data_IF_058315373361
#
_entry.id   IF_058315373361
#
_cell.length_a   1.000
_cell.length_b   1.000
_cell.length_c   1.000
_cell.angle_alpha   90.00
_cell.angle_beta   90.00
_cell.angle_gamma   90.00
#
_symmetry.space_group_name_H-M   'P 1'
#
loop_
_entity.id
_entity.type
_entity.pdbx_description
1 polymer ?
#
# COMPACT_ATOMS: atom_id res chain seq x y z
N UNK A 1 20.95 -6.08 5.26
CA UNK A 1 20.38 -6.74 5.65
C UNK A 1 19.94 -8.60 5.13
N UNK A 2 20.39 -8.89 5.90
CA UNK A 2 20.86 -10.66 5.61
C UNK A 2 20.17 -11.75 4.95
N UNK A 3 18.59 -11.71 5.10
CA UNK A 3 17.91 -12.05 4.44
C UNK A 3 17.37 -12.11 3.35
N UNK A 4 17.75 -11.04 2.50
CA UNK A 4 17.09 -10.38 0.80
C UNK A 4 18.64 -10.90 0.17
N UNK A 5 20.15 -10.95 1.17
CA UNK A 5 21.29 -11.07 0.01
C UNK A 5 21.50 -13.02 -0.06
N UNK A 6 20.61 -13.79 0.89
CA UNK A 6 20.92 -15.29 0.72
C UNK A 6 19.58 -15.61 -0.66
N UNK A 7 18.83 -14.70 -0.92
CA UNK A 7 17.56 -15.28 -1.79
C UNK A 7 18.08 -14.70 -3.40
N UNK A 8 18.68 -13.33 -3.14
CA UNK A 8 19.51 -12.90 -4.80
C UNK A 8 21.37 -13.25 -4.42
N UNK A 9 20.95 -15.06 -5.35
CA UNK A 9 22.04 -15.41 -5.81
C UNK A 9 23.24 -14.71 -6.06
N UNK A 10 24.04 -14.01 -5.17
CA UNK A 10 25.59 -13.88 -5.36
C UNK A 10 25.80 -12.19 -6.28
N UNK A 11 24.79 -12.22 -7.10
CA UNK A 11 24.79 -10.51 -8.30
C UNK A 11 24.80 -9.36 -6.87
N UNK A 12 25.93 -9.07 -6.21
CA UNK A 12 26.15 -7.89 -5.81
C UNK A 12 26.46 -6.78 -7.45
N UNK A 13 25.37 -5.86 -7.65
CA UNK A 13 25.45 -5.07 -8.17
C UNK A 13 25.70 -3.78 -8.27
N UNK A 14 25.79 -3.38 -6.70
CA UNK A 14 27.05 -2.20 -6.02
C UNK A 14 28.16 -2.45 -6.61
N UNK A 15 28.79 -3.29 -6.72
CA UNK A 15 30.24 -3.28 -7.20
C UNK A 15 30.29 -3.06 -9.42
N UNK A 16 29.13 -2.30 -9.76
CA UNK A 16 29.52 -2.65 -10.93
C UNK A 16 29.38 -0.92 -10.85
N UNK A 17 30.87 -0.32 -11.74
CA UNK A 17 31.29 0.73 -11.81
C UNK A 17 31.83 0.86 -12.95
N UNK A 18 31.58 2.43 -13.67
CA UNK A 18 32.17 2.50 -15.00
C UNK A 18 33.53 3.87 -14.20
N UNK A 19 34.62 3.31 -14.51
CA UNK A 19 35.95 4.32 -14.15
C UNK A 19 36.32 4.87 -15.41
N UNK A 20 36.47 6.69 -15.38
CA UNK A 20 36.75 7.56 -16.14
C UNK A 20 38.68 7.94 -16.32
N UNK A 21 39.04 6.96 -15.36
CA UNK A 21 40.69 7.17 -15.82
C UNK A 21 40.88 5.44 -16.37
N UNK A 22 42.38 6.17 -16.98
CA UNK A 22 43.13 4.95 -17.76
C UNK A 22 43.23 3.67 -16.63
N UNK A 23 43.39 3.98 -15.30
CA UNK A 23 43.52 2.80 -14.53
C UNK A 23 42.36 1.58 -14.41
N UNK A 24 43.28 0.55 -13.77
CA UNK A 24 41.85 -0.34 -13.47
C UNK A 24 42.20 -0.66 -12.22
N UNK A 25 40.68 -0.58 -11.55
CA UNK A 25 41.00 -0.92 -9.84
C UNK A 25 40.18 -2.50 -9.78
N UNK A 26 40.51 -3.16 -8.54
CA UNK A 26 39.24 -4.16 -8.69
C UNK A 26 38.48 -4.08 -7.40
N UNK A 27 38.44 -3.23 -7.31
CA UNK A 27 36.71 -3.32 -6.81
C UNK A 27 36.38 -1.72 -6.59
N UNK A 28 35.12 -0.84 -6.16
CA UNK A 28 34.57 0.29 -6.86
C UNK A 28 35.19 0.77 -4.75
N UNK A 29 35.25 0.36 -4.19
CA UNK A 29 36.03 1.00 -2.91
C UNK A 29 37.25 1.10 -2.73
N UNK A 30 38.01 0.20 -3.88
CA UNK A 30 39.42 0.73 -4.11
C UNK A 30 40.03 1.67 -5.30
N UNK A 31 38.86 2.07 -6.05
CA UNK A 31 38.89 3.22 -6.78
C UNK A 31 38.60 4.29 -6.40
N UNK A 32 37.23 4.13 -5.49
CA UNK A 32 37.32 5.37 -4.25
C UNK A 32 38.10 5.90 -3.77
N UNK A 33 39.07 4.90 -2.94
CA UNK A 33 40.23 5.06 -1.69
C UNK A 33 41.11 6.35 -2.72
N UNK A 34 41.35 5.84 -3.77
CA UNK A 34 42.71 6.34 -4.95
C UNK A 34 42.35 7.66 -5.31
N UNK A 35 41.00 8.41 -4.94
CA UNK A 35 39.98 9.67 -5.47
C UNK A 35 39.88 9.46 -7.05
N UNK A 36 39.49 8.41 -7.41
CA UNK A 36 39.31 8.41 -8.91
C UNK A 36 37.78 8.93 -9.60
N UNK A 37 37.51 9.76 -10.45
CA UNK A 37 36.30 9.72 -10.16
C UNK A 37 35.60 8.28 -11.38
N UNK A 38 34.80 7.87 -10.16
CA UNK A 38 33.96 6.74 -11.03
C UNK A 38 32.66 6.95 -10.96
N UNK A 39 31.76 6.36 -12.10
CA UNK A 39 30.02 6.51 -12.42
C UNK A 39 29.77 5.35 -11.37
N UNK A 40 29.35 4.94 -10.57
CA UNK A 40 28.53 4.21 -9.51
C UNK A 40 27.12 3.97 -10.10
N UNK A 41 27.28 3.22 -11.14
CA UNK A 41 25.56 2.91 -11.67
C UNK A 41 24.82 1.67 -10.93
N UNK A 42 25.93 0.56 -10.38
CA UNK A 42 25.51 -0.22 -9.66
C UNK A 42 24.89 0.17 -8.56
N UNK A 43 25.38 0.64 -7.68
CA UNK A 43 24.68 1.26 -6.47
C UNK A 43 23.14 2.38 -6.43
N UNK A 44 23.12 2.89 -7.50
CA UNK A 44 21.98 3.39 -7.77
C UNK A 44 21.22 2.81 -8.60
N UNK A 45 21.22 1.43 -9.16
CA UNK A 45 20.35 0.45 -9.58
C UNK A 45 19.75 -0.35 -8.17
N UNK A 46 21.08 -0.79 -7.12
CA UNK A 46 20.33 -1.15 -6.23
C UNK A 46 19.92 -0.48 -5.51
N UNK A 47 19.78 0.31 -4.82
CA UNK A 47 18.66 1.71 -4.52
C UNK A 47 17.58 1.69 -4.86
N UNK A 48 17.60 2.03 -6.80
CA UNK A 48 15.80 1.71 -7.12
C UNK A 48 15.35 0.29 -6.94
N UNK A 49 16.12 -0.79 -6.76
CA UNK A 49 15.53 -2.07 -6.41
C UNK A 49 14.52 -2.35 -5.32
N UNK A 50 16.14 -1.69 -4.14
CA UNK A 50 15.35 -1.68 -2.89
C UNK A 50 14.00 -1.03 -2.40
N UNK A 51 14.30 -0.03 -3.28
CA UNK A 51 12.87 1.27 -2.96
C UNK A 51 11.37 0.68 -3.89
N UNK A 52 11.94 -0.12 -4.69
CA UNK A 52 10.64 -0.48 -5.64
C UNK A 52 10.23 -2.13 -4.26
N UNK A 53 10.82 -2.67 -4.06
CA UNK A 53 10.98 -4.06 -3.36
C UNK A 53 9.77 -3.50 -1.81
N UNK A 54 10.78 -2.59 -1.36
CA UNK A 54 9.96 -1.23 -0.19
C UNK A 54 8.79 -1.02 -0.40
N UNK A 55 8.56 -0.61 -1.33
CA UNK A 55 7.35 -0.02 -1.59
C UNK A 55 5.98 -0.78 -1.95
N UNK A 56 6.74 -2.30 -3.16
CA UNK A 56 5.64 -3.12 -3.04
C UNK A 56 5.58 -3.75 -1.97
N UNK A 57 6.19 -4.06 -0.98
CA UNK A 57 5.53 -4.31 0.66
C UNK A 57 4.73 -4.20 1.22
N UNK A 58 4.96 -2.82 1.23
CA UNK A 58 4.04 -1.82 1.91
C UNK A 58 2.41 -1.44 1.31
N UNK A 59 2.61 -1.47 0.14
CA UNK A 59 1.57 -1.48 -0.62
C UNK A 59 0.56 -2.75 -0.49
N UNK A 60 1.10 -4.10 -0.61
CA UNK A 60 0.41 -5.47 -0.06
C UNK A 60 0.07 -5.17 1.71
N UNK A 61 1.13 -4.95 2.27
CA UNK A 61 0.49 -4.55 3.30
C UNK A 61 -0.72 -3.99 4.21
N UNK A 62 -0.50 -2.59 3.41
CA UNK A 62 -1.66 -1.98 3.43
C UNK A 62 -2.90 -2.50 2.60
N UNK A 63 -2.95 -2.75 2.12
CA UNK A 63 -4.11 -3.13 1.01
C UNK A 63 -4.52 -4.51 1.63
N UNK A 64 -3.44 -5.40 2.90
CA UNK A 64 -4.10 -6.63 3.59
C UNK A 64 -4.95 -5.91 4.84
N UNK A 65 -4.04 -5.01 5.33
CA UNK A 65 -4.87 -4.16 6.46
C UNK A 65 -6.53 -3.38 5.94
N UNK A 66 -6.39 -3.13 5.03
CA UNK A 66 -7.81 -2.43 4.46
C UNK A 66 -8.61 -3.59 4.00
N UNK A 67 -8.22 -4.75 3.14
CA UNK A 67 -9.20 -5.86 3.39
C UNK A 67 -9.66 -6.60 4.73
N UNK A 68 -8.74 -6.39 5.31
CA UNK A 68 -8.82 -7.09 7.02
C UNK A 68 -10.04 -6.34 7.68
N UNK A 69 -9.72 -4.50 7.80
CA UNK A 69 -10.51 -3.56 8.09
C UNK A 69 -11.94 -3.25 6.98
N UNK A 70 -11.92 -3.91 5.56
CA UNK A 70 -13.30 -3.77 5.71
C UNK A 70 -14.47 -4.19 7.04
N UNK A 71 -15.42 -2.76 7.20
CA UNK A 71 -16.58 -3.16 7.91
C UNK A 71 -17.33 -4.37 7.48
N UNK A 72 -17.41 -5.53 8.17
CA UNK A 72 -18.59 -5.89 7.30
C UNK A 72 -20.01 -4.79 6.66
N UNK A 73 -20.34 -4.97 5.66
CA UNK A 73 -21.45 -4.48 5.18
C UNK A 73 -22.51 -3.71 6.51
N UNK A 74 -22.09 -2.36 6.72
CA UNK A 74 -23.36 -1.84 7.07
C UNK A 74 -24.19 -2.50 7.04
N UNK A 75 -24.91 -2.80 8.33
CA UNK A 75 -26.48 -3.74 8.56
C UNK A 75 -27.05 -2.80 7.41
N UNK A 76 -28.05 -2.74 6.48
CA UNK A 76 -28.71 -2.04 6.15
C UNK A 76 -29.63 -1.07 6.91
N UNK A 77 -29.19 1.12 7.02
CA UNK A 77 -29.86 1.76 7.94
C UNK A 77 -30.91 2.52 7.47
N UNK A 78 -31.26 1.89 6.37
CA UNK A 78 -32.78 2.41 5.24
C UNK A 78 -33.75 1.06 5.61
N UNK A 79 -35.13 1.34 5.72
CA UNK A 79 -36.06 0.68 5.45
C UNK A 79 -37.02 1.51 4.06
N UNK A 80 -37.60 0.52 3.28
CA UNK A 80 -38.80 0.94 2.06
C UNK A 80 -39.85 1.39 3.10
N UNK A 81 -40.45 3.04 3.17
CA UNK A 81 -41.39 3.32 3.55
C UNK A 81 -42.89 2.65 2.83
N UNK A 82 -43.88 1.98 3.60
CA UNK A 82 -45.01 0.95 2.90
C UNK A 82 -45.96 2.01 2.09
N UNK A 83 -45.96 3.51 2.17
CA UNK A 83 -46.66 4.49 1.82
C UNK A 83 -45.86 4.77 0.18
N UNK A 84 -44.98 5.23 0.16
CA UNK A 84 -44.38 5.67 -1.07
C UNK A 84 -42.81 5.26 -1.31
N UNK A 85 -42.17 3.89 -0.68
CA UNK A 85 -41.50 3.05 -1.67
C UNK A 85 -40.08 4.04 -1.32
N UNK A 86 -39.92 5.32 -1.02
CA UNK A 86 -38.88 5.77 -1.02
C UNK A 86 -37.75 5.35 0.66
N UNK A 87 -36.77 4.60 0.60
CA UNK A 87 -35.80 4.56 1.58
C UNK A 87 -35.64 6.20 2.59
N UNK A 88 -35.70 5.02 4.05
CA UNK A 88 -36.00 5.89 5.33
C UNK A 88 -35.28 5.66 6.18
N UNK A 89 -35.20 5.88 7.11
CA UNK A 89 -34.13 5.44 8.17
C UNK A 89 -34.86 4.53 9.16
N UNK A 90 -34.20 3.56 9.71
CA UNK A 90 -34.69 2.34 10.21
C UNK A 90 -35.67 2.90 11.76
N UNK A 91 -35.23 3.72 12.07
CA UNK A 91 -35.81 4.50 13.57
C UNK A 91 -36.64 5.84 13.06
N UNK A 92 -36.99 5.51 11.73
CA UNK A 92 -38.17 6.61 11.76
C UNK A 92 -39.46 6.75 12.16
N UNK A 93 -39.93 7.37 13.01
CA UNK A 93 -41.06 7.51 12.90
C UNK A 93 -42.17 8.16 12.23
N UNK A 94 -41.90 8.88 11.10
CA UNK A 94 -42.59 9.88 10.82
C UNK A 94 -41.39 10.04 9.55
N UNK A 95 -41.89 9.40 8.00
CA UNK A 95 -41.39 9.81 6.19
C UNK A 95 -41.42 10.96 6.18
N UNK A 96 -39.66 10.97 5.84
CA UNK A 96 -39.77 12.43 5.42
C UNK A 96 -39.99 12.71 4.16
N UNK A 97 -40.17 11.97 3.55
CA UNK A 97 -40.66 12.28 1.74
C UNK A 97 -42.32 12.37 1.55
N UNK A 98 -43.53 11.22 2.18
CA UNK A 98 -44.89 12.33 2.30
C UNK A 98 -45.58 12.30 3.59
N UNK A 99 -44.38 12.47 4.59
CA UNK A 99 -45.18 12.91 6.12
C UNK A 99 -45.73 12.34 6.72
N UNK A 100 -46.19 10.67 5.96
CA UNK A 100 -46.90 9.54 6.78
C UNK A 100 -46.38 8.88 8.15
N UNK A 101 -47.28 8.58 9.04
CA UNK A 101 -46.86 7.72 10.08
C UNK A 101 -46.33 6.67 10.27
N UNK A 102 -45.23 6.19 10.97
CA UNK A 102 -45.03 4.71 10.61
C UNK A 102 -45.36 4.12 11.95
N UNK A 103 -46.33 3.25 11.77
CA UNK A 103 -46.24 2.40 13.35
C UNK A 103 -44.97 1.39 13.29
N UNK A 104 -44.27 1.94 14.61
CA UNK A 104 -43.26 1.15 14.82
C UNK A 104 -43.64 -0.23 15.44
N UNK A 105 -43.39 -1.03 14.29
CA UNK A 105 -43.76 -2.67 15.12
C UNK A 105 -42.82 -3.02 15.86
N UNK A 106 -42.14 -2.32 16.65
CA UNK A 106 -40.70 -2.72 18.08
C UNK A 106 -40.00 -1.65 18.92
N UNK A 107 -41.23 -1.09 18.92
CA UNK A 107 -40.61 -0.26 20.69
C UNK A 107 -41.87 -0.91 21.66
N UNK A 108 -40.99 -1.72 22.06
CA UNK A 108 -42.15 -2.78 23.05
C UNK A 108 -41.16 -4.47 23.12
N UNK A 109 -40.43 -4.64 23.29
CA UNK A 109 -39.70 -5.76 23.96
C UNK A 109 -37.87 -5.82 24.01
#
# INVERSE_FOLDING_TARGET
MPPIGLLVKGIHFSDLYINLSRTRYPSLQAAQAAGVPTINYGVFLNNLINFLIVTAVLFVVVKQVNRLRRPKEAAPTTKPCPYCCSDIPLAAIRCPHCTSLLEVEGAGE
#
